data_IF_186864007887
#
_entry.id   IF_186864007887
#
_cell.length_a   1.000
_cell.length_b   1.000
_cell.length_c   1.000
_cell.angle_alpha   90.00
_cell.angle_beta   90.00
_cell.angle_gamma   90.00
#
_symmetry.space_group_name_H-M   'P 1'
#
loop_
_entity.id
_entity.type
_entity.pdbx_description
1 polymer ?
#
# COMPACT_ATOMS: atom_id res chain seq x y z
N UNK A 1 38.33 16.18 11.76
CA UNK A 1 39.61 15.85 11.27
C UNK A 1 39.63 14.88 10.10
N UNK A 2 38.71 14.23 9.89
CA UNK A 2 38.98 13.12 8.65
C UNK A 2 38.15 13.91 7.42
N UNK A 3 37.29 14.71 7.94
CA UNK A 3 36.55 15.52 6.72
C UNK A 3 37.48 16.98 6.70
N UNK A 4 38.34 17.64 7.25
CA UNK A 4 39.03 18.63 7.08
C UNK A 4 40.40 18.11 6.29
N UNK A 5 40.70 16.82 6.48
CA UNK A 5 41.31 16.61 5.80
C UNK A 5 41.23 16.31 4.21
N UNK A 6 40.12 15.63 4.15
CA UNK A 6 39.56 15.48 2.78
C UNK A 6 39.63 16.84 1.62
N UNK A 7 39.17 18.08 2.67
CA UNK A 7 38.83 19.22 1.87
C UNK A 7 39.71 19.70 1.88
N UNK A 8 40.96 19.79 2.20
CA UNK A 8 42.57 20.23 2.13
C UNK A 8 43.41 19.81 1.43
N UNK A 9 43.53 18.50 1.19
CA UNK A 9 43.94 17.67 -0.05
C UNK A 9 43.67 18.13 -1.21
N UNK A 10 43.81 18.66 -2.51
CA UNK A 10 44.17 18.70 -4.00
C UNK A 10 44.97 17.34 -4.25
N UNK A 11 44.23 16.80 -5.10
CA UNK A 11 45.20 16.21 -5.94
C UNK A 11 45.43 16.52 -7.75
N UNK A 12 46.74 16.50 -7.70
CA UNK A 12 46.71 17.79 -8.74
C UNK A 12 47.64 18.79 -8.45
N UNK A 13 46.97 19.13 -7.03
CA UNK A 13 47.24 20.60 -6.93
C UNK A 13 46.00 21.45 -6.97
N UNK A 14 44.59 21.12 -7.82
CA UNK A 14 44.04 21.72 -8.70
C UNK A 14 42.27 21.08 -7.88
N UNK A 15 42.27 19.54 -8.29
CA UNK A 15 41.00 18.88 -8.03
C UNK A 15 41.01 18.76 -6.63
N UNK A 16 40.07 18.92 -5.94
CA UNK A 16 39.87 18.98 -4.46
C UNK A 16 38.79 16.68 -4.51
N UNK A 17 39.24 16.35 -3.15
CA UNK A 17 38.25 15.15 -3.36
C UNK A 17 36.99 15.17 -3.71
N UNK A 18 36.19 16.44 -3.44
CA UNK A 18 34.61 16.08 -4.08
C UNK A 18 34.23 16.30 -5.65
N UNK A 19 35.49 17.22 -5.96
CA UNK A 19 35.27 17.32 -7.36
C UNK A 19 36.15 15.83 -8.03
N UNK A 20 36.53 15.14 -7.20
CA UNK A 20 37.25 14.25 -7.59
C UNK A 20 36.01 12.73 -7.56
N UNK A 21 35.15 12.98 -6.88
CA UNK A 21 34.16 11.99 -6.39
C UNK A 21 33.01 12.32 -7.27
N UNK A 22 32.90 13.74 -7.64
CA UNK A 22 31.48 14.11 -8.85
C UNK A 22 31.98 13.58 -10.14
N UNK A 23 33.33 13.68 -10.53
CA UNK A 23 34.01 12.82 -11.39
C UNK A 23 33.97 11.96 -11.77
N UNK A 24 34.31 10.74 -10.95
CA UNK A 24 34.75 9.61 -10.57
C UNK A 24 33.43 8.83 -11.67
N UNK A 25 33.98 8.38 -12.47
CA UNK A 25 33.34 6.80 -13.35
C UNK A 25 32.08 5.98 -12.40
N UNK A 26 30.94 6.32 -12.60
CA UNK A 26 30.33 5.34 -11.66
C UNK A 26 30.83 3.89 -12.21
N UNK A 27 31.08 2.68 -11.29
CA UNK A 27 31.84 1.24 -11.19
C UNK A 27 30.20 1.00 -11.22
N UNK A 28 30.04 0.14 -12.57
CA UNK A 28 28.72 -0.79 -12.17
C UNK A 28 29.07 -2.24 -11.48
N UNK A 29 27.22 -3.33 -11.63
CA UNK A 29 27.52 -4.19 -10.74
C UNK A 29 28.64 -4.89 -10.94
N UNK A 30 29.43 -5.02 -12.05
CA UNK A 30 30.37 -6.45 -12.18
C UNK A 30 31.65 -5.72 -11.39
N UNK A 31 32.17 -4.79 -11.41
CA UNK A 31 33.52 -3.96 -10.74
C UNK A 31 33.31 -3.27 -9.36
N UNK A 32 32.34 -3.12 -8.72
CA UNK A 32 32.21 -2.69 -7.11
C UNK A 32 31.36 -3.56 -6.45
N UNK A 33 30.87 -5.18 -7.10
CA UNK A 33 29.75 -5.46 -6.08
C UNK A 33 28.18 -4.90 -6.12
N UNK A 34 27.29 -5.44 -5.65
CA UNK A 34 26.14 -4.88 -5.42
C UNK A 34 24.92 -5.87 -5.50
N UNK A 35 23.58 -5.19 -5.58
CA UNK A 35 22.34 -6.05 -5.91
C UNK A 35 21.83 -5.46 -7.06
N UNK A 36 21.01 -6.45 -7.81
CA UNK A 36 20.16 -6.65 -8.94
C UNK A 36 18.77 -6.99 -8.26
N UNK A 37 17.80 -6.18 -8.03
CA UNK A 37 16.21 -6.67 -7.91
C UNK A 37 15.40 -6.64 -8.79
N UNK A 38 14.33 -7.09 -9.31
CA UNK A 38 13.20 -6.90 -9.83
C UNK A 38 12.10 -7.09 -8.89
N UNK A 39 11.53 -5.45 -8.44
CA UNK A 39 10.16 -5.37 -7.50
C UNK A 39 9.15 -5.48 -8.54
N UNK A 40 7.74 -5.93 -7.71
CA UNK A 40 6.76 -6.29 -8.57
C UNK A 40 5.61 -5.59 -8.20
N UNK A 41 4.51 -4.65 -8.45
CA UNK A 41 3.65 -4.21 -8.55
C UNK A 41 2.65 -4.83 -8.09
N UNK A 42 2.01 -5.75 -6.96
CA UNK A 42 0.68 -6.33 -7.21
C UNK A 42 -0.56 -5.44 -7.58
N UNK A 43 -1.03 -5.97 -9.06
CA UNK A 43 -1.70 -5.12 -9.79
C UNK A 43 -3.37 -5.74 -9.19
N UNK A 44 -3.09 -6.91 -8.62
CA UNK A 44 -4.30 -7.05 -8.10
C UNK A 44 -4.88 -6.64 -6.35
N UNK A 45 -3.47 -5.81 -6.21
CA UNK A 45 -4.16 -5.62 -4.91
C UNK A 45 -4.82 -4.04 -4.80
N UNK A 46 -4.14 -3.52 -6.40
CA UNK A 46 -4.41 -2.41 -6.79
C UNK A 46 -5.75 -2.30 -6.92
N UNK A 47 -6.38 -3.01 -7.62
CA UNK A 47 -7.58 -3.56 -8.35
C UNK A 47 -8.58 -3.24 -6.97
N UNK A 48 -8.22 -4.29 -5.88
CA UNK A 48 -8.99 -4.57 -4.67
C UNK A 48 -9.42 -3.25 -4.00
N UNK A 49 -8.32 -2.45 -3.96
CA UNK A 49 -8.23 -0.94 -3.10
C UNK A 49 -8.39 -0.15 -4.06
N UNK A 50 -8.98 0.10 -5.28
CA UNK A 50 -10.06 0.61 -6.10
C UNK A 50 -11.44 0.11 -5.78
N UNK A 51 -11.38 -1.31 -5.78
CA UNK A 51 -13.18 -1.38 -5.42
C UNK A 51 -13.29 -1.21 -3.84
N UNK A 52 -12.53 -0.63 -3.22
CA UNK A 52 -12.99 -0.10 -1.80
C UNK A 52 -13.18 -1.84 -0.96
N UNK A 53 -12.16 -2.65 -1.25
CA UNK A 53 -12.47 -4.07 -0.45
C UNK A 53 -13.61 -4.92 -0.66
N UNK A 54 -14.13 -4.56 -1.69
CA UNK A 54 -15.72 -5.38 -2.03
C UNK A 54 -15.98 -6.84 -1.76
N UNK A 55 -16.43 -7.35 -0.94
CA UNK A 55 -16.63 -8.76 -0.56
C UNK A 55 -17.79 -9.15 -1.52
N UNK A 56 -18.14 -8.61 -2.33
CA UNK A 56 -19.18 -9.48 -3.31
C UNK A 56 -18.83 -11.00 -3.65
N UNK A 57 -19.41 -11.65 -4.61
CA UNK A 57 -19.20 -13.34 -4.34
C UNK A 57 -18.39 -12.87 -6.14
N UNK A 58 -19.30 -12.00 -6.79
CA UNK A 58 -19.19 -12.03 -8.27
C UNK A 58 -17.67 -11.54 -8.19
N UNK A 59 -16.80 -10.18 -7.59
CA UNK A 59 -15.84 -9.47 -7.80
C UNK A 59 -14.65 -10.56 -7.16
N UNK A 60 -14.88 -11.19 -5.76
CA UNK A 60 -14.24 -12.16 -5.34
C UNK A 60 -14.01 -13.53 -6.23
N UNK A 61 -14.77 -14.07 -7.03
CA UNK A 61 -14.76 -15.17 -7.76
C UNK A 61 -13.84 -14.86 -9.22
N UNK A 62 -14.21 -13.53 -9.61
CA UNK A 62 -13.33 -12.96 -10.68
C UNK A 62 -11.72 -12.50 -10.26
N UNK A 63 -11.21 -12.23 -8.95
CA UNK A 63 -10.19 -11.55 -8.41
C UNK A 63 -9.37 -13.35 -8.68
N UNK A 64 -9.96 -14.26 -8.01
CA UNK A 64 -9.48 -15.44 -8.15
C UNK A 64 -9.09 -16.03 -9.07
N UNK A 65 -10.06 -16.03 -10.37
CA UNK A 65 -9.97 -16.60 -11.68
C UNK A 65 -8.62 -16.03 -12.46
N UNK A 66 -8.49 -14.40 -12.32
CA UNK A 66 -7.76 -13.77 -12.90
C UNK A 66 -6.32 -13.92 -12.01
N UNK A 67 -6.02 -14.34 -11.08
CA UNK A 67 -4.75 -14.41 -10.53
C UNK A 67 -4.62 -15.85 -10.99
N UNK A 68 -5.20 -17.02 -11.13
CA UNK A 68 -5.19 -18.48 -11.66
C UNK A 68 -4.64 -18.29 -12.95
N UNK A 69 -5.57 -17.09 -13.71
CA UNK A 69 -4.92 -17.37 -15.10
C UNK A 69 -3.62 -16.46 -15.53
N UNK A 70 -3.26 -15.43 -14.41
CA UNK A 70 -1.94 -13.99 -14.98
C UNK A 70 -0.69 -15.67 -14.29
N UNK A 71 -0.98 -16.58 -13.28
CA UNK A 71 0.32 -17.32 -12.70
C UNK A 71 0.37 -18.68 -13.53
N UNK A 72 -0.49 -19.15 -14.69
CA UNK A 72 -0.53 -19.94 -15.57
C UNK A 72 -0.18 -19.87 -16.93
N UNK A 73 -0.66 -18.34 -17.70
CA UNK A 73 -0.31 -17.81 -19.01
C UNK A 73 0.35 -16.59 -18.84
N UNK A 74 0.52 -15.58 -17.98
CA UNK A 74 0.71 -14.63 -17.60
C UNK A 74 -0.38 -13.70 -18.68
N UNK A 75 0.34 -12.12 -18.11
CA UNK A 75 -0.66 -11.62 -19.25
C UNK A 75 -1.40 -10.34 -18.68
N UNK A 76 -1.87 -9.41 -18.94
CA UNK A 76 -2.58 -8.44 -18.63
C UNK A 76 -3.44 -8.33 -17.59
N UNK A 77 -3.33 -8.19 -16.25
CA UNK A 77 -4.05 -8.84 -15.10
C UNK A 77 -5.95 -7.82 -15.10
N UNK A 78 -5.53 -6.55 -15.43
CA UNK A 78 -6.96 -6.12 -15.92
C UNK A 78 -8.11 -6.54 -17.16
N UNK A 79 -7.27 -7.27 -17.76
CA UNK A 79 -8.03 -7.68 -18.90
C UNK A 79 -8.58 -9.57 -18.90
N UNK A 80 -7.58 -9.66 -17.84
CA UNK A 80 -7.81 -10.94 -17.22
C UNK A 80 -9.24 -10.87 -16.55
N UNK A 81 -8.91 -10.07 -15.51
CA UNK A 81 -10.45 -9.93 -14.57
C UNK A 81 -11.80 -9.35 -15.38
N UNK A 82 -11.52 -8.07 -16.04
CA UNK A 82 -12.40 -8.01 -16.91
C UNK A 82 -13.70 -9.10 -17.50
N UNK A 83 -12.60 -10.01 -18.14
CA UNK A 83 -13.07 -11.04 -18.48
C UNK A 83 -13.50 -12.29 -17.64
N UNK A 84 -12.81 -12.65 -16.43
CA UNK A 84 -13.11 -13.16 -15.57
C UNK A 84 -14.72 -12.92 -14.51
N UNK A 85 -14.60 -11.48 -14.16
CA UNK A 85 -15.65 -10.68 -13.79
C UNK A 85 -17.35 -10.67 -14.51
N UNK A 86 -17.12 -11.10 -15.81
CA UNK A 86 -17.89 -10.53 -17.16
C UNK A 86 -18.59 -12.29 -17.12
N UNK A 87 -17.70 -13.02 -16.86
CA UNK A 87 -18.35 -15.10 -16.63
C UNK A 87 -18.86 -15.32 -15.10
N UNK A 88 -18.19 -14.59 -14.40
CA UNK A 88 -18.78 -14.78 -12.61
C UNK A 88 -20.25 -13.82 -12.43
N UNK A 89 -20.64 -12.80 -13.06
CA UNK A 89 -21.80 -12.13 -12.78
C UNK A 89 -22.22 -11.74 -14.11
N UNK A 90 -22.90 -12.73 -14.70
CA UNK A 90 -23.19 -12.21 -15.99
C UNK A 90 -24.60 -11.24 -15.78
N UNK A 91 -24.58 -10.14 -16.57
CA UNK A 91 -25.61 -9.15 -16.45
C UNK A 91 -25.35 -7.97 -15.60
N UNK A 92 -24.55 -8.23 -14.60
CA UNK A 92 -23.78 -6.72 -13.86
C UNK A 92 -22.57 -5.94 -14.29
N UNK A 93 -22.31 -4.71 -14.17
CA UNK A 93 -22.04 -3.39 -15.23
C UNK A 93 -20.27 -3.57 -13.80
N UNK A 94 -19.52 -3.35 -14.57
CA UNK A 94 -17.77 -2.89 -13.83
C UNK A 94 -18.30 -1.37 -12.98
N UNK A 95 -19.33 -0.67 -13.20
CA UNK A 95 -19.68 0.43 -12.79
C UNK A 95 -20.08 0.13 -11.32
N UNK A 96 -20.69 -1.15 -10.71
CA UNK A 96 -20.99 -1.55 -9.55
C UNK A 96 -20.20 -1.35 -8.93
N UNK A 97 -19.03 -1.95 -9.05
CA UNK A 97 -18.17 -2.56 -8.41
C UNK A 97 -17.06 -1.43 -8.13
N UNK A 98 -16.83 -0.49 -9.34
CA UNK A 98 -15.68 0.38 -9.12
C UNK A 98 -16.46 2.04 -9.30
N UNK A 99 -17.43 2.23 -9.17
CA UNK A 99 -18.22 3.27 -8.74
C UNK A 99 -17.54 3.68 -7.21
N UNK A 100 -16.82 3.73 -6.95
CA UNK A 100 -16.14 4.25 -5.19
C UNK A 100 -15.59 5.49 -5.13
N UNK A 101 -15.14 5.91 -4.16
CA UNK A 101 -15.09 7.56 -3.40
C UNK A 101 -13.49 7.46 -4.16
N UNK A 102 -12.66 6.84 -4.63
CA UNK A 102 -11.35 6.93 -4.91
C UNK A 102 -11.16 6.89 -6.35
N UNK A 103 -12.50 6.38 -7.60
CA UNK A 103 -12.91 6.75 -8.58
C UNK A 103 -13.40 7.57 -9.12
N UNK A 104 -13.79 8.46 -7.85
CA UNK A 104 -15.16 9.82 -8.03
C UNK A 104 -14.61 11.03 -9.15
N UNK A 105 -15.13 10.81 -9.91
CA UNK A 105 -15.16 11.91 -11.16
C UNK A 105 -14.54 11.40 -12.40
N UNK A 106 -14.10 9.85 -12.09
CA UNK A 106 -13.77 9.10 -13.77
C UNK A 106 -15.07 7.76 -13.79
N UNK A 107 -15.40 7.43 -12.81
CA UNK A 107 -16.17 6.54 -12.78
C UNK A 107 -17.95 6.87 -12.30
N UNK A 108 -19.26 6.73 -12.88
CA UNK A 108 -20.24 6.88 -12.03
C UNK A 108 -20.96 6.01 -12.20
N UNK A 109 -22.27 5.48 -11.47
CA UNK A 109 -22.74 4.41 -11.97
C UNK A 109 -23.44 3.76 -12.82
N UNK A 110 -23.51 4.54 -13.66
CA UNK A 110 -23.96 4.87 -15.46
C UNK A 110 -22.86 4.62 -16.24
N UNK A 111 -21.41 4.95 -15.95
CA UNK A 111 -20.41 4.20 -17.05
C UNK A 111 -20.59 3.12 -17.34
N UNK A 112 -20.19 2.88 -18.76
CA UNK A 112 -20.20 2.23 -19.60
C UNK A 112 -19.08 0.73 -18.85
N UNK A 113 -18.79 -0.07 -19.75
CA UNK A 113 -17.71 -0.71 -18.73
C UNK A 113 -16.53 -0.44 -19.38
N UNK A 114 -16.78 0.07 -20.92
CA UNK A 114 -15.40 1.00 -21.51
C UNK A 114 -14.81 1.79 -20.95
N UNK A 115 -15.19 2.55 -20.25
CA UNK A 115 -15.19 3.67 -19.72
C UNK A 115 -14.45 3.27 -17.86
N UNK A 116 -15.25 2.44 -17.78
CA UNK A 116 -14.42 2.05 -15.97
C UNK A 116 -13.22 1.21 -16.23
N UNK A 117 -13.17 0.56 -17.26
CA UNK A 117 -12.10 -0.33 -17.78
C UNK A 117 -11.06 0.84 -17.97
N UNK A 118 -11.28 1.82 -18.76
CA UNK A 118 -10.03 2.94 -19.19
C UNK A 118 -9.48 3.91 -18.03
N UNK A 119 -10.87 4.27 -16.99
CA UNK A 119 -10.31 4.94 -15.88
C UNK A 119 -9.52 3.54 -14.81
N UNK A 120 -9.78 2.33 -15.04
CA UNK A 120 -9.00 1.45 -14.19
C UNK A 120 -7.33 1.17 -14.18
N UNK A 121 -7.43 1.14 -15.69
CA UNK A 121 -5.68 1.30 -16.80
C UNK A 121 -4.84 2.75 -16.11
N UNK A 122 -6.03 3.41 -15.96
CA UNK A 122 -5.14 4.97 -16.08
C UNK A 122 -4.74 5.19 -14.76
N UNK A 123 -5.85 4.46 -13.84
CA UNK A 123 -5.42 4.79 -12.11
C UNK A 123 -4.21 3.46 -11.50
N UNK A 124 -4.45 2.15 -11.89
CA UNK A 124 -3.47 1.03 -12.36
C UNK A 124 -1.61 2.04 -12.60
N UNK A 125 -2.25 2.31 -13.84
CA UNK A 125 -0.79 3.14 -14.44
C UNK A 125 -0.30 4.28 -13.21
N UNK A 126 -0.63 5.49 -12.51
CA UNK A 126 -0.77 6.01 -11.98
C UNK A 126 -0.22 5.55 -10.28
N UNK A 127 -0.67 4.38 -10.02
CA UNK A 127 -0.19 3.80 -8.51
C UNK A 127 1.15 3.35 -9.16
N UNK A 128 1.91 2.41 -10.10
CA UNK A 128 2.44 2.26 -10.51
C UNK A 128 3.65 3.22 -10.72
N UNK A 129 3.56 4.42 -11.06
CA UNK A 129 4.34 5.67 -11.06
C UNK A 129 4.50 5.83 -9.87
N UNK A 130 3.74 6.12 -9.14
CA UNK A 130 4.10 6.49 -7.39
C UNK A 130 4.85 5.76 -7.27
N UNK A 131 4.60 4.30 -7.39
CA UNK A 131 5.41 3.32 -7.08
C UNK A 131 6.90 3.30 -6.77
N UNK A 132 6.60 3.69 -8.34
CA UNK A 132 8.36 4.02 -9.04
C UNK A 132 9.05 4.96 -7.79
N UNK A 133 8.13 6.14 -7.90
CA UNK A 133 8.63 7.65 -6.80
C UNK A 133 9.04 7.03 -5.75
N UNK A 134 8.35 6.41 -5.00
CA UNK A 134 8.79 6.23 -3.83
C UNK A 134 9.52 4.81 -3.52
N UNK A 135 9.63 3.85 -4.61
CA UNK A 135 11.15 3.22 -4.03
C UNK A 135 12.07 3.96 -4.50
N UNK A 136 12.60 5.14 -5.56
CA UNK A 136 13.01 5.71 -5.95
C UNK A 136 13.86 6.63 -4.78
N UNK A 137 12.68 7.59 -3.94
CA UNK A 137 12.78 8.35 -2.66
C UNK A 137 13.30 7.57 -1.67
N UNK A 138 13.19 5.89 -1.78
CA UNK A 138 13.71 4.93 -0.55
C UNK A 138 15.42 5.05 -1.05
N UNK A 139 15.57 4.56 -1.99
CA UNK A 139 16.97 4.40 -2.61
C UNK A 139 17.79 5.61 -2.23
N UNK A 140 17.19 6.90 -2.63
CA UNK A 140 17.93 8.20 -2.20
C UNK A 140 17.97 8.41 -1.21
N UNK A 141 17.34 8.02 0.02
CA UNK A 141 17.55 7.99 1.04
C UNK A 141 18.61 7.06 2.10
N UNK A 142 18.68 6.01 1.14
CA UNK A 142 19.73 4.68 2.00
C UNK A 142 21.33 5.23 1.31
N UNK A 143 21.18 6.53 0.67
CA UNK A 143 22.60 7.30 0.12
C UNK A 143 23.28 6.24 -0.64
N UNK A 144 22.42 5.13 -1.43
CA UNK A 144 23.08 4.66 -2.63
C UNK A 144 23.62 5.39 -3.97
N UNK A 145 24.96 5.44 -4.16
CA UNK A 145 25.32 6.45 -4.86
C UNK A 145 25.58 5.37 -6.65
N UNK A 146 24.60 6.39 -7.43
CA UNK A 146 24.32 6.04 -9.04
C UNK A 146 23.55 4.56 -8.83
N UNK A 147 22.41 4.74 -7.93
CA UNK A 147 21.21 3.53 -8.57
C UNK A 147 20.67 4.01 -9.90
N UNK A 148 20.40 2.46 -10.61
CA UNK A 148 19.82 2.53 -11.99
C UNK A 148 18.62 1.72 -11.67
N UNK A 149 17.33 2.44 -11.73
CA UNK A 149 15.98 2.26 -11.38
C UNK A 149 15.56 2.84 -13.09
N UNK A 150 14.90 1.41 -13.22
CA UNK A 150 13.93 1.28 -14.49
C UNK A 150 12.94 0.63 -14.68
N UNK A 151 11.68 0.81 -15.22
CA UNK A 151 10.70 0.65 -15.41
C UNK A 151 11.00 -0.99 -17.02
N UNK A 152 10.26 -2.13 -16.57
CA UNK A 152 10.79 -2.91 -17.70
C UNK A 152 9.47 -3.23 -18.49
N UNK A 153 9.87 -2.59 -19.41
CA UNK A 153 8.79 -2.53 -21.19
C UNK A 153 8.64 -4.28 -21.10
N UNK A 154 7.53 -4.11 -21.42
CA UNK A 154 6.11 -5.11 -22.02
C UNK A 154 5.71 -6.18 -20.44
N UNK A 155 6.34 -5.53 -19.49
CA UNK A 155 5.94 -6.30 -18.47
C UNK A 155 5.53 -5.06 -17.16
N UNK A 156 4.43 -5.09 -17.30
CA UNK A 156 3.72 -3.96 -16.55
C UNK A 156 3.75 -4.32 -15.09
N UNK A 157 4.45 -3.24 -14.26
CA UNK A 157 4.19 -3.26 -12.76
C UNK A 157 5.33 -3.38 -12.41
N UNK A 158 6.60 -4.00 -13.25
CA UNK A 158 7.73 -4.42 -12.89
C UNK A 158 8.71 -3.18 -13.17
N UNK A 159 9.74 -3.46 -11.48
CA UNK A 159 10.65 -2.21 -11.66
C UNK A 159 12.12 -2.70 -11.39
N UNK A 160 13.05 -2.26 -12.71
CA UNK A 160 14.38 -3.52 -12.23
C UNK A 160 15.24 -2.46 -11.48
N UNK A 161 15.59 -2.72 -10.34
CA UNK A 161 16.90 -1.62 -9.02
C UNK A 161 17.68 -2.34 -9.32
N UNK A 162 19.07 -1.51 -9.85
CA UNK A 162 20.28 -1.54 -10.10
C UNK A 162 21.29 -1.40 -8.53
N UNK A 163 21.74 -1.28 -7.57
CA UNK A 163 22.78 -0.93 -6.48
C UNK A 163 23.78 -0.88 -6.06
N UNK A 164 24.95 -0.77 -7.11
CA UNK A 164 26.09 -0.79 -7.05
C UNK A 164 26.79 -0.75 -5.19
N UNK A 165 27.50 -1.43 -4.81
CA UNK A 165 28.17 -0.81 -3.92
C UNK A 165 27.51 -1.24 -2.68
N UNK A 166 26.38 -2.13 -2.91
CA UNK A 166 25.64 -2.03 -1.25
C UNK A 166 26.37 -3.19 -0.48
N UNK A 167 26.84 -2.97 0.64
CA UNK A 167 27.56 -4.28 1.60
C UNK A 167 26.24 -4.77 2.60
N UNK A 168 24.96 -4.65 2.04
CA UNK A 168 24.22 -5.12 3.04
C UNK A 168 22.72 -5.20 2.65
N UNK A 169 23.06 -6.13 1.34
CA UNK A 169 21.72 -6.62 0.59
C UNK A 169 20.39 -7.04 1.34
N UNK A 170 20.48 -8.32 2.48
CA UNK A 170 18.96 -8.56 3.05
C UNK A 170 18.17 -7.25 3.51
N UNK A 171 19.13 -6.18 4.64
CA UNK A 171 18.57 -4.80 4.90
C UNK A 171 18.02 -3.92 3.83
N UNK A 172 18.55 -3.76 2.65
CA UNK A 172 17.75 -3.06 1.67
C UNK A 172 16.52 -4.12 0.87
N UNK A 173 16.75 -5.55 0.87
CA UNK A 173 15.43 -5.92 0.48
C UNK A 173 14.19 -5.66 1.43
N UNK A 174 14.65 -5.86 2.57
CA UNK A 174 13.60 -5.29 3.95
C UNK A 174 13.17 -4.00 3.67
N UNK A 175 13.76 -3.38 3.48
CA UNK A 175 13.46 -1.61 3.15
C UNK A 175 12.76 -1.63 1.78
N UNK A 176 12.92 -2.56 0.92
CA UNK A 176 12.09 -2.31 -0.19
C UNK A 176 11.05 -2.91 -0.73
N UNK A 177 10.78 -4.33 -0.25
CA UNK A 177 9.18 -4.94 0.49
C UNK A 177 8.92 -3.93 1.62
N UNK A 178 9.20 -3.62 2.02
CA UNK A 178 8.26 -2.46 3.69
C UNK A 178 7.27 -1.58 2.73
N UNK A 179 5.91 -2.08 2.62
CA UNK A 179 5.08 -1.24 2.37
C UNK A 179 4.51 -0.59 4.21
N UNK A 180 4.17 0.64 4.00
CA UNK A 180 3.63 1.17 5.24
C UNK A 180 2.34 1.67 4.71
N UNK A 181 1.21 1.49 5.63
CA UNK A 181 -0.17 2.29 5.64
C UNK A 181 0.10 3.18 6.63
N UNK A 182 -0.38 4.76 6.10
CA UNK A 182 -0.77 5.47 7.28
C UNK A 182 -1.70 5.57 7.66
N UNK A 183 -2.27 4.70 8.89
CA UNK A 183 -3.56 4.98 9.62
C UNK A 183 -3.64 5.86 10.52
N UNK A 184 -4.94 6.40 10.86
CA UNK A 184 -5.08 7.32 12.25
C UNK A 184 -6.08 6.45 12.83
N UNK A 185 -5.61 6.21 14.20
CA UNK A 185 -6.31 5.64 15.26
C UNK A 185 -6.81 6.85 16.60
N UNK A 186 -7.93 6.75 16.86
CA UNK A 186 -8.72 7.14 17.91
C UNK A 186 -8.25 6.37 18.80
N UNK A 187 -7.53 7.11 19.96
CA UNK A 187 -7.29 6.45 21.28
C UNK A 187 -7.84 6.84 22.05
N UNK A 188 -8.71 5.64 23.14
CA UNK A 188 -9.64 6.04 24.47
C UNK A 188 -8.29 5.98 25.61
N UNK A 189 -9.04 7.02 26.82
CA UNK A 189 -8.09 7.16 27.77
C UNK A 189 -8.32 5.94 28.39
N UNK A 190 -7.31 6.29 29.55
CA UNK A 190 -7.06 4.41 30.63
C UNK A 190 -8.54 4.23 30.90
N UNK A 191 -8.57 5.45 31.69
CA UNK A 191 -9.89 5.70 32.56
C UNK A 191 -11.14 5.19 31.78
N UNK A 192 -11.54 5.01 30.68
CA UNK A 192 -12.39 4.97 29.67
C UNK A 192 -12.55 3.54 29.52
N UNK A 193 -11.04 2.55 29.69
CA UNK A 193 -10.85 1.61 28.60
C UNK A 193 -10.89 0.47 30.03
N UNK A 194 -10.27 1.06 31.44
CA UNK A 194 -9.72 -0.15 32.46
C UNK A 194 -11.47 -0.40 33.11
N UNK A 195 -12.58 0.18 33.01
CA UNK A 195 -13.72 -0.95 33.55
C UNK A 195 -13.92 -1.66 33.07
N UNK A 196 -14.18 -1.76 31.47
CA UNK A 196 -13.98 -2.60 30.27
C UNK A 196 -13.20 -3.76 30.40
N UNK A 197 -11.98 -3.64 30.41
CA UNK A 197 -11.20 -4.53 30.53
C UNK A 197 -11.05 -5.73 32.10
N UNK A 198 -11.61 -4.60 33.32
CA UNK A 198 -11.88 -5.34 34.19
C UNK A 198 -13.22 -6.14 34.83
N UNK A 199 -14.38 -5.81 33.58
CA UNK A 199 -15.35 -6.58 33.58
C UNK A 199 -14.91 -8.09 32.73
N UNK A 200 -13.97 -8.06 31.19
CA UNK A 200 -13.96 -8.69 30.76
C UNK A 200 -13.34 -9.91 31.36
N UNK A 201 -11.99 -9.08 32.22
CA UNK A 201 -11.39 -10.18 32.74
C UNK A 201 -11.98 -11.35 34.11
N UNK A 202 -13.03 -10.67 34.36
CA UNK A 202 -14.17 -11.47 35.39
C UNK A 202 -14.76 -12.46 34.38
N UNK A 203 -15.28 -11.93 33.07
CA UNK A 203 -16.22 -13.35 32.44
C UNK A 203 -14.99 -14.09 31.89
N UNK A 204 -13.96 -13.62 31.98
CA UNK A 204 -12.83 -14.62 31.47
C UNK A 204 -12.55 -15.80 32.69
N UNK A 205 -12.29 -15.16 33.59
CA UNK A 205 -11.80 -15.85 35.31
C UNK A 205 -13.50 -17.12 35.70
N UNK A 206 -14.61 -16.21 35.47
CA UNK A 206 -15.71 -17.05 35.78
C UNK A 206 -15.56 -18.06 34.62
N UNK A 207 -15.84 -17.79 33.12
CA UNK A 207 -15.78 -18.57 32.45
C UNK A 207 -14.84 -20.39 32.46
N UNK A 208 -13.39 -19.68 32.98
CA UNK A 208 -12.38 -20.53 33.37
C UNK A 208 -12.41 -21.32 34.60
N UNK A 209 -13.31 -21.04 35.60
CA UNK A 209 -13.47 -21.77 36.76
C UNK A 209 -14.62 -22.37 36.82
N UNK A 210 -15.68 -22.36 35.36
CA UNK A 210 -16.50 -23.68 35.12
C UNK A 210 -18.04 -22.87 35.78
N UNK A 211 -18.40 -21.55 36.07
CA UNK A 211 -19.32 -21.45 37.02
C UNK A 211 -20.18 -20.61 35.61
N UNK A 212 -21.70 -21.62 35.91
CA UNK A 212 -22.28 -21.14 34.65
C UNK A 212 -22.96 -19.65 34.92
N UNK A 213 -22.99 -18.98 33.73
CA UNK A 213 -23.64 -17.39 33.91
C UNK A 213 -25.08 -17.72 33.90
N UNK A 214 -25.63 -17.01 34.45
CA UNK A 214 -26.90 -16.67 34.70
C UNK A 214 -26.92 -16.05 33.25
N UNK A 215 -27.79 -15.82 32.30
CA UNK A 215 -27.73 -14.83 31.28
C UNK A 215 -28.80 -14.02 31.42
N UNK A 216 -28.09 -12.97 32.41
CA UNK A 216 -28.99 -11.74 33.34
C UNK A 216 -28.71 -11.00 31.42
N UNK A 217 -30.03 -10.94 31.01
CA UNK A 217 -30.31 -9.98 29.53
C UNK A 217 -29.32 -8.33 29.26
N UNK A 218 -28.05 -8.73 28.26
CA UNK A 218 -26.94 -8.07 28.20
C UNK A 218 -27.54 -7.11 26.70
N UNK A 219 -29.04 -7.48 26.32
CA UNK A 219 -29.55 -6.99 25.37
C UNK A 219 -29.61 -5.55 25.09
N UNK A 220 -29.67 -4.65 26.25
CA UNK A 220 -29.66 -3.29 26.62
C UNK A 220 -28.11 -2.27 26.48
N UNK A 221 -26.61 -3.51 26.72
CA UNK A 221 -25.48 -3.05 26.67
C UNK A 221 -24.79 -2.26 24.87
N UNK A 222 -25.00 -3.69 24.38
CA UNK A 222 -25.23 -3.75 23.10
C UNK A 222 -25.45 -2.44 22.41
N UNK A 223 -26.71 -2.06 22.54
CA UNK A 223 -27.62 -0.87 21.95
C UNK A 223 -26.40 0.50 22.14
N UNK A 224 -26.07 0.54 23.83
CA UNK A 224 -25.88 1.98 23.64
C UNK A 224 -24.28 2.09 23.44
N UNK A 225 -24.02 0.68 23.05
CA UNK A 225 -21.98 0.87 22.47
C UNK A 225 -22.05 1.57 21.09
N UNK A 226 -23.00 0.60 20.52
CA UNK A 226 -23.43 1.39 19.23
C UNK A 226 -24.11 2.60 18.74
N UNK A 227 -24.86 3.11 19.83
CA UNK A 227 -25.71 4.31 19.50
C UNK A 227 -24.14 5.40 20.16
N UNK A 228 -23.47 5.22 20.68
CA UNK A 228 -22.33 5.71 21.35
C UNK A 228 -21.24 5.98 19.98
N UNK A 229 -21.06 5.11 19.73
CA UNK A 229 -20.13 4.84 18.16
C UNK A 229 -20.60 5.69 17.08
N UNK A 230 -22.10 5.56 16.95
CA UNK A 230 -22.98 6.40 15.95
C UNK A 230 -22.78 7.81 16.76
N UNK A 231 -22.81 8.66 17.52
CA UNK A 231 -22.19 9.67 17.60
C UNK A 231 -21.54 10.52 17.96
N UNK A 232 -20.27 9.23 17.98
CA UNK A 232 -18.77 9.80 17.87
C UNK A 232 -18.51 10.04 16.35
N UNK A 233 -19.25 9.56 15.32
CA UNK A 233 -18.77 9.29 14.09
C UNK A 233 -19.64 10.41 13.67
N UNK A 234 -20.56 10.76 14.25
CA UNK A 234 -21.58 12.01 13.62
C UNK A 234 -21.10 12.99 13.90
N UNK A 235 -20.15 12.95 15.48
CA UNK A 235 -19.65 14.68 15.47
C UNK A 235 -18.12 14.77 15.29
N UNK A 236 -17.55 13.42 14.60
CA UNK A 236 -16.13 13.24 13.98
C UNK A 236 -16.31 13.96 12.78
N UNK A 237 -17.82 13.69 11.78
CA UNK A 237 -18.23 14.01 10.36
C UNK A 237 -18.30 15.66 10.48
N UNK A 238 -18.83 16.11 11.73
CA UNK A 238 -19.86 17.56 12.17
C UNK A 238 -18.17 18.00 12.25
N UNK A 239 -17.35 18.02 12.80
CA UNK A 239 -15.86 18.65 13.22
C UNK A 239 -14.95 18.64 12.01
N UNK A 240 -14.81 17.96 10.70
CA UNK A 240 -14.62 17.96 9.75
C UNK A 240 -14.67 18.65 8.76
N UNK A 241 -15.99 18.71 8.62
CA UNK A 241 -16.78 19.55 7.89
C UNK A 241 -17.01 21.68 7.98
N UNK A 242 -16.71 21.75 9.31
CA UNK A 242 -16.47 22.56 9.99
C UNK A 242 -14.94 23.60 9.68
N UNK A 243 -14.38 22.68 9.95
CA UNK A 243 -12.51 23.32 8.92
C UNK A 243 -12.75 23.40 7.85
N UNK A 244 -13.50 23.00 6.52
CA UNK A 244 -13.32 22.96 5.01
C UNK A 244 -13.70 24.42 4.64
N UNK A 245 -14.64 25.21 5.75
CA UNK A 245 -15.51 26.79 5.45
C UNK A 245 -15.04 27.67 6.42
N UNK A 246 -13.78 27.78 6.70
CA UNK A 246 -13.15 28.90 7.04
C UNK A 246 -11.42 29.21 6.31
#
# INVERSE_FOLDING_TARGET
AQQDYKDSVKYLGVYSYQNCLETQIGLGLDLKGGMNVILEISVPDVLENLADHKTDAGFTNAMKEARAQEEANGGDFVSLFINAYHKSAPGHKLAEVFATQQLQGLVSPQSSDAEVEKAIRASVQDAIDNSFNVVRTRIDKFGVVQPNIQKLEGQQGRIMVEMPGISQPERMRKMLQGSANLEFWETYNSDEIIPYLSQLNQREANHRSGAKEEVADSAATDTAAVAAAEKVEAKAKAAFNTKKSA
#
